data_IF_003233231829
#
_entry.id   IF_003233231829
#
_cell.length_a   1.000
_cell.length_b   1.000
_cell.length_c   1.000
_cell.angle_alpha   90.00
_cell.angle_beta   90.00
_cell.angle_gamma   90.00
#
_symmetry.space_group_name_H-M   'P 1'
#
loop_
_entity.id
_entity.type
_entity.pdbx_description
1 polymer ?
#
# COMPACT_ATOMS: atom_id res chain seq x y z
N UNK A 1 2.82 -26.87 18.51
CA UNK A 1 0.98 -26.90 17.22
C UNK A 1 1.16 -25.75 16.56
N UNK A 2 0.26 -25.93 15.47
CA UNK A 2 -0.09 -25.02 14.24
C UNK A 2 -0.87 -24.78 14.44
N UNK A 3 -1.79 -23.33 14.31
CA UNK A 3 -3.23 -22.55 13.76
C UNK A 3 -3.72 -22.51 12.79
N UNK A 4 -4.57 -22.37 12.46
CA UNK A 4 -5.40 -21.87 10.84
C UNK A 4 -5.68 -21.06 11.19
N UNK A 5 -6.02 -20.31 9.72
CA UNK A 5 -6.64 -19.03 10.43
C UNK A 5 -7.54 -18.91 8.76
N UNK A 6 -8.21 -18.39 8.45
CA UNK A 6 -9.24 -18.48 6.82
C UNK A 6 -9.53 -16.86 6.78
N UNK A 7 -9.30 -16.53 5.47
CA UNK A 7 -9.65 -14.83 5.14
C UNK A 7 -11.18 -14.81 5.77
N UNK A 8 -11.34 -13.57 6.17
CA UNK A 8 -13.03 -13.04 6.49
C UNK A 8 -13.18 -11.83 5.11
N UNK A 9 -12.09 -11.83 3.89
CA UNK A 9 -12.04 -10.93 3.05
C UNK A 9 -11.11 -10.89 2.06
N UNK A 10 -11.01 -10.35 0.92
CA UNK A 10 -10.31 -9.97 0.38
C UNK A 10 -10.58 -8.81 -0.66
N UNK A 11 -8.90 -7.60 -0.55
CA UNK A 11 -9.00 -6.64 -1.07
C UNK A 11 -9.13 -6.24 -2.69
N UNK A 12 -10.21 -5.36 -2.88
CA UNK A 12 -9.83 -5.36 -4.46
C UNK A 12 -9.01 -3.40 -4.38
N UNK A 13 -8.19 -3.94 -5.00
CA UNK A 13 -6.99 -2.56 -4.77
C UNK A 13 -6.34 -2.09 -6.12
N UNK A 14 -6.22 -0.08 -6.08
CA UNK A 14 -5.58 -0.03 -6.57
C UNK A 14 -4.63 -0.38 -7.18
N UNK A 15 -3.72 -1.38 -6.29
CA UNK A 15 -2.04 -1.74 -6.65
C UNK A 15 -2.18 -3.38 -7.20
N UNK A 16 -1.82 -2.99 -8.76
CA UNK A 16 -1.56 -4.95 -9.35
C UNK A 16 -0.64 -5.31 -9.08
N UNK A 17 0.73 -4.73 -8.54
CA UNK A 17 1.78 -5.35 -8.89
C UNK A 17 2.37 -4.59 -7.62
N UNK A 18 3.44 -5.29 -7.27
CA UNK A 18 4.08 -5.25 -5.43
C UNK A 18 5.03 -3.59 -5.53
N UNK A 19 5.48 -2.75 -6.88
CA UNK A 19 6.29 -1.96 -7.20
C UNK A 19 5.50 -0.62 -6.75
N UNK A 20 6.10 0.27 -6.53
CA UNK A 20 5.20 1.92 -6.26
C UNK A 20 4.15 1.41 -5.29
N UNK A 21 3.98 0.79 -4.44
CA UNK A 21 3.26 0.22 -3.47
C UNK A 21 3.57 1.40 -2.37
N UNK A 22 2.94 2.29 -1.80
CA UNK A 22 3.53 2.45 -0.51
C UNK A 22 4.07 1.93 0.64
N UNK A 23 5.55 1.94 0.94
CA UNK A 23 5.90 1.40 2.18
C UNK A 23 5.33 1.05 3.36
N UNK A 24 4.35 1.88 3.72
CA UNK A 24 3.75 1.87 4.89
C UNK A 24 2.15 2.76 4.44
N UNK A 25 0.57 1.93 5.30
CA UNK A 25 -0.05 2.76 4.86
C UNK A 25 -0.39 4.31 5.27
N UNK A 26 -1.06 4.95 4.88
CA UNK A 26 -1.53 6.36 4.87
C UNK A 26 -0.48 7.38 4.38
N UNK A 27 0.59 6.88 3.76
CA UNK A 27 1.91 7.08 2.91
C UNK A 27 1.08 8.35 1.42
N UNK A 28 0.26 7.44 1.13
CA UNK A 28 -0.43 7.42 0.06
C UNK A 28 -2.32 7.50 0.17
N UNK A 29 -2.88 8.80 1.20
CA UNK A 29 -4.04 8.76 1.38
C UNK A 29 -5.70 8.54 0.16
N UNK A 30 -4.92 8.59 -1.50
CA UNK A 30 -5.30 8.55 -2.30
C UNK A 30 -5.24 7.12 -2.57
N UNK A 31 -4.99 6.22 -2.05
CA UNK A 31 -4.68 5.05 -2.51
C UNK A 31 -6.04 4.55 -1.85
N UNK A 32 -7.09 3.65 -2.70
CA UNK A 32 -8.45 3.47 -2.37
C UNK A 32 -8.44 1.73 -2.61
N UNK A 33 -9.48 1.08 -2.33
CA UNK A 33 -9.82 -0.17 -1.84
C UNK A 33 -10.84 -0.62 -1.85
N UNK A 34 -11.39 -1.79 -2.05
CA UNK A 34 -12.66 -2.07 -1.17
C UNK A 34 -12.46 -3.94 -0.75
N UNK A 35 -12.28 -3.70 0.48
CA UNK A 35 -12.53 -4.81 0.92
C UNK A 35 -13.62 -6.07 0.65
N UNK A 36 -13.91 -7.08 0.22
CA UNK A 36 -14.99 -7.48 -0.18
C UNK A 36 -15.04 -9.01 0.54
N UNK A 37 -15.68 -8.75 1.56
CA UNK A 37 -16.41 -10.09 2.77
C UNK A 37 -16.43 -11.16 2.15
N UNK A 38 -16.48 -12.57 2.67
CA UNK A 38 -16.81 -13.78 2.30
C UNK A 38 -18.16 -14.35 3.03
N UNK A 39 -18.44 -15.04 2.94
CA UNK A 39 -19.93 -15.71 4.02
C UNK A 39 -18.67 -16.50 4.81
N UNK A 40 -19.22 -16.58 6.19
CA UNK A 40 -20.88 -15.63 6.49
C UNK A 40 -20.69 -13.99 6.91
N UNK A 41 -19.61 -13.91 6.59
CA UNK A 41 -18.93 -12.48 7.14
C UNK A 41 -19.48 -11.22 6.66
N UNK A 42 -20.00 -12.03 5.37
CA UNK A 42 -20.50 -10.71 3.96
C UNK A 42 -21.92 -10.48 4.22
N UNK A 43 -22.78 -10.67 5.47
CA UNK A 43 -24.27 -9.91 6.12
C UNK A 43 -23.53 -8.91 6.77
N UNK A 44 -24.50 -8.21 7.08
CA UNK A 44 -24.79 -6.63 7.85
C UNK A 44 -24.73 -7.02 9.08
N UNK A 45 -24.80 -8.00 10.02
CA UNK A 45 -24.53 -8.51 10.99
C UNK A 45 -22.77 -8.46 11.57
N UNK A 46 -21.99 -8.55 10.94
CA UNK A 46 -20.58 -8.65 10.84
C UNK A 46 -19.93 -7.72 11.21
N UNK A 47 -20.17 -6.51 10.45
CA UNK A 47 -19.97 -5.11 9.73
C UNK A 47 -20.64 -3.44 10.80
N UNK A 48 -21.57 -4.01 11.26
CA UNK A 48 -22.49 -3.29 12.05
C UNK A 48 -21.81 -2.58 13.33
N UNK A 49 -21.97 -1.32 12.97
CA UNK A 49 -21.03 -0.62 14.46
C UNK A 49 -20.49 -0.06 13.92
N UNK A 50 -19.29 -0.49 12.66
CA UNK A 50 -18.29 -0.13 12.28
C UNK A 50 -18.40 1.78 11.77
N UNK A 51 -19.80 1.69 10.70
CA UNK A 51 -19.87 3.13 10.55
C UNK A 51 -19.54 4.07 11.60
N UNK A 52 -19.62 3.56 12.95
CA UNK A 52 -19.33 4.75 14.21
C UNK A 52 -17.72 5.02 13.98
N UNK A 53 -17.43 4.30 13.34
CA UNK A 53 -15.50 4.51 13.44
C UNK A 53 -14.87 5.38 11.95
N UNK A 54 -14.03 6.29 12.19
CA UNK A 54 -13.19 6.63 11.09
C UNK A 54 -12.18 5.47 10.21
N UNK A 55 -11.86 4.87 11.16
CA UNK A 55 -10.29 4.22 10.85
C UNK A 55 -10.22 2.39 11.11
N UNK A 56 -10.09 1.50 10.77
CA UNK A 56 -9.87 0.08 11.45
C UNK A 56 -8.38 -0.21 10.79
N UNK A 57 -8.13 -1.39 11.96
CA UNK A 57 -6.67 -2.14 11.56
C UNK A 57 -8.03 -3.38 10.70
N UNK A 58 -6.41 -3.35 9.65
CA UNK A 58 -6.79 -4.46 9.08
C UNK A 58 -5.49 -5.72 9.47
N UNK A 59 -5.77 -6.83 9.36
CA UNK A 59 -4.85 -8.11 9.54
C UNK A 59 -4.65 -9.04 8.36
N UNK A 60 -3.53 -8.91 7.73
CA UNK A 60 -3.98 -9.47 6.43
C UNK A 60 -2.72 -10.25 6.11
N UNK A 61 -2.94 -11.22 5.27
CA UNK A 61 -1.38 -11.88 4.33
C UNK A 61 -0.74 -11.58 3.29
N UNK A 62 0.47 -11.30 3.90
CA UNK A 62 1.29 -10.89 2.86
C UNK A 62 1.76 -12.36 1.58
N UNK A 63 0.48 -12.58 1.39
CA UNK A 63 0.07 -13.91 -0.06
C UNK A 63 1.09 -14.01 -0.84
N UNK A 64 1.94 -13.30 -1.54
CA UNK A 64 2.85 -13.45 -2.63
C UNK A 64 4.26 -13.38 -1.55
N UNK A 65 4.87 -13.09 -0.63
CA UNK A 65 4.97 -13.05 -0.13
C UNK A 65 5.56 -14.35 0.98
N UNK A 66 4.97 -15.36 1.13
CA UNK A 66 5.00 -16.71 1.66
C UNK A 66 6.10 -17.70 1.54
N UNK A 67 6.66 -18.00 2.44
CA UNK A 67 7.80 -18.94 2.15
C UNK A 67 7.75 -20.29 3.10
N UNK A 68 8.26 -21.47 2.68
CA UNK A 68 8.12 -22.28 3.41
C UNK A 68 9.38 -22.35 4.51
N UNK A 69 10.55 -21.57 4.52
CA UNK A 69 11.79 -21.97 5.36
C UNK A 69 11.24 -20.20 5.79
N UNK A 70 11.13 -19.95 7.56
CA UNK A 70 11.17 -18.80 7.76
C UNK A 70 13.12 -18.28 8.44
N UNK A 71 12.65 -16.77 7.90
CA UNK A 71 13.95 -15.83 7.63
C UNK A 71 14.19 -15.25 8.79
N UNK A 72 15.13 -16.04 9.47
CA UNK A 72 15.85 -14.91 10.66
C UNK A 72 15.75 -13.33 10.71
N UNK A 73 16.73 -13.43 9.44
CA UNK A 73 17.07 -11.97 9.21
C UNK A 73 16.03 -11.31 7.74
N UNK A 74 16.51 -10.32 7.32
CA UNK A 74 16.17 -9.68 6.60
C UNK A 74 16.82 -8.43 6.30
N UNK A 75 16.82 -7.93 4.83
CA UNK A 75 17.54 -6.25 4.56
C UNK A 75 16.63 -5.36 3.69
N UNK A 76 16.39 -4.50 5.30
CA UNK A 76 15.40 -3.51 5.09
C UNK A 76 16.14 -1.93 3.59
N UNK A 77 15.45 -1.90 3.09
CA UNK A 77 15.79 -0.75 1.97
C UNK A 77 16.75 0.44 2.77
N UNK A 78 15.73 1.06 4.13
CA UNK A 78 16.11 2.31 5.14
C UNK A 78 17.04 1.81 5.32
N UNK A 79 17.93 0.93 5.65
CA UNK A 79 19.28 0.41 5.93
C UNK A 79 20.33 0.19 4.26
N UNK A 80 20.03 0.55 3.82
CA UNK A 80 21.02 0.79 1.99
C UNK A 80 21.07 -0.35 1.46
N UNK A 81 20.29 -1.20 1.78
CA UNK A 81 20.16 -2.17 1.29
C UNK A 81 21.26 -3.82 2.22
N UNK A 82 22.26 -2.83 2.32
CA UNK A 82 23.68 -3.87 2.75
C UNK A 82 23.72 -3.87 4.17
N UNK A 83 22.96 -3.69 4.91
CA UNK A 83 22.60 -4.37 6.29
C UNK A 83 21.40 -5.29 6.37
N UNK A 84 22.17 -6.46 7.70
CA UNK A 84 20.55 -7.07 7.85
C UNK A 84 20.51 -7.27 8.91
N UNK A 85 18.72 -7.45 9.63
CA UNK A 85 18.40 -6.91 10.93
C UNK A 85 17.71 -8.29 10.76
N UNK A 86 17.14 -8.47 12.33
CA UNK A 86 15.90 -9.44 12.65
C UNK A 86 14.97 -9.45 12.09
N UNK A 87 14.42 -10.18 11.86
CA UNK A 87 13.23 -10.26 10.80
C UNK A 87 11.66 -9.38 11.98
N UNK A 88 11.86 -9.98 13.08
CA UNK A 88 11.11 -8.88 13.86
C UNK A 88 11.31 -7.68 14.56
N UNK A 89 12.63 -7.10 14.17
CA UNK A 89 12.92 -6.08 14.75
C UNK A 89 12.81 -4.87 13.22
N UNK A 90 11.62 -5.68 12.19
CA UNK A 90 11.37 -4.98 11.13
C UNK A 90 9.78 -5.00 10.92
N UNK A 91 9.57 -4.54 9.65
CA UNK A 91 8.07 -4.49 9.12
C UNK A 91 8.06 -5.48 7.65
N UNK A 92 9.31 -5.79 6.88
CA UNK A 92 9.37 -6.75 6.09
C UNK A 92 8.32 -7.53 5.84
N UNK A 93 7.55 -7.66 4.39
CA UNK A 93 6.79 -8.87 4.14
C UNK A 93 7.53 -10.44 4.58
N UNK A 94 8.29 -10.50 4.08
CA UNK A 94 8.78 -12.25 4.50
C UNK A 94 9.64 -12.12 6.13
N UNK A 95 8.30 -13.00 6.64
CA UNK A 95 8.03 -13.34 8.33
C UNK A 95 7.66 -14.75 8.32
N UNK A 96 8.08 -15.57 9.49
CA UNK A 96 7.32 -16.72 10.04
C UNK A 96 5.93 -16.58 9.51
N UNK A 97 4.96 -16.07 10.24
CA UNK A 97 3.72 -15.60 9.61
C UNK A 97 3.68 -14.61 9.11
N UNK A 98 3.05 -14.57 7.66
CA UNK A 98 3.31 -13.85 6.87
C UNK A 98 1.81 -12.59 6.99
N UNK A 99 1.73 -12.44 8.37
CA UNK A 99 1.00 -11.38 8.96
C UNK A 99 1.51 -9.76 8.39
N UNK A 100 0.58 -9.17 7.61
CA UNK A 100 0.89 -7.84 7.90
C UNK A 100 0.03 -6.89 8.60
N UNK A 101 -0.24 -5.59 9.12
CA UNK A 101 -1.31 -5.29 9.92
C UNK A 101 -1.04 -3.67 9.68
N UNK A 102 -2.61 -2.74 8.98
CA UNK A 102 -2.40 -1.63 8.41
C UNK A 102 -3.47 -0.81 8.95
N UNK A 103 -3.44 0.40 9.42
CA UNK A 103 -4.69 1.40 9.94
C UNK A 103 -4.97 1.86 8.35
N UNK A 104 -6.31 1.33 8.26
CA UNK A 104 -6.85 2.00 7.15
C UNK A 104 -7.78 3.09 7.19
N UNK A 105 -8.70 4.29 6.55
CA UNK A 105 -9.48 4.94 6.43
C UNK A 105 -10.75 3.93 6.31
N UNK A 106 -12.01 4.20 6.98
CA UNK A 106 -13.14 3.80 6.21
C UNK A 106 -14.01 4.60 5.67
N UNK A 107 -14.22 4.52 4.44
CA UNK A 107 -15.29 5.49 3.77
C UNK A 107 -16.14 5.26 3.73
N UNK A 108 -16.54 4.45 3.58
CA UNK A 108 -18.30 3.71 3.49
C UNK A 108 -18.05 2.14 3.78
N UNK A 109 -18.96 1.86 4.45
CA UNK A 109 -19.45 0.28 5.25
C UNK A 109 -20.92 0.08 4.91
N UNK A 110 -21.02 -1.13 3.84
CA UNK A 110 -22.24 -2.02 3.22
C UNK A 110 -22.01 -3.89 3.72
N UNK A 111 -23.43 -4.18 3.88
CA UNK A 111 -23.66 -5.50 3.45
C UNK A 111 -22.01 -5.78 2.79
N UNK A 112 -21.34 -6.85 3.22
CA UNK A 112 -20.30 -7.31 2.87
C UNK A 112 -19.04 -6.61 1.93
N UNK A 113 -19.09 -5.36 1.69
CA UNK A 113 -18.20 -4.28 1.37
C UNK A 113 -18.04 -3.43 2.29
N UNK A 114 -16.39 -2.75 2.75
CA UNK A 114 -15.77 -2.03 3.50
C UNK A 114 -14.93 -1.35 2.08
N UNK A 115 -15.52 0.09 1.69
CA UNK A 115 -14.33 0.74 0.93
C UNK A 115 -13.98 1.84 2.08
N UNK A 116 -12.49 1.48 1.74
CA UNK A 116 -11.14 1.99 2.24
C UNK A 116 -10.16 2.81 1.69
N UNK A 117 -9.24 3.69 2.16
CA UNK A 117 -8.40 4.78 1.69
C UNK A 117 -7.11 4.82 2.99
N UNK A 118 -5.94 5.21 2.15
CA UNK A 118 -4.46 4.89 2.88
C UNK A 118 -4.13 3.87 2.83
N UNK A 119 -4.78 2.89 1.87
CA UNK A 119 -4.28 1.54 1.90
C UNK A 119 -2.84 1.36 1.30
N UNK A 120 -2.08 0.02 1.96
CA UNK A 120 -1.06 -0.43 0.96
C UNK A 120 -1.24 -1.97 0.47
N UNK A 121 -1.74 -2.66 0.54
CA UNK A 121 -2.23 -3.85 0.19
C UNK A 121 -2.30 -4.13 -1.19
N UNK A 122 -1.86 -5.21 -2.07
CA UNK A 122 -1.78 -5.50 -3.54
C UNK A 122 -3.46 -6.53 -3.45
N UNK A 123 -3.72 -5.69 -4.52
CA UNK A 123 -5.04 -6.44 -5.08
C UNK A 123 -5.41 -8.23 -4.78
N UNK A 124 -6.38 -8.64 -4.35
CA UNK A 124 -6.40 -9.96 -3.97
C UNK A 124 -5.65 -10.07 -2.37
N UNK A 125 -5.31 -9.16 -1.93
CA UNK A 125 -5.01 -9.75 -0.46
C UNK A 125 -5.95 -10.35 0.34
N UNK A 126 -5.65 -11.47 1.26
CA UNK A 126 -6.52 -11.85 1.80
C UNK A 126 -6.40 -10.89 3.48
N UNK A 127 -7.23 -10.78 4.02
CA UNK A 127 -7.48 -10.06 4.85
C UNK A 127 -8.14 -10.83 6.06
N UNK A 128 -7.69 -11.48 6.98
CA UNK A 128 -8.01 -11.91 8.02
C UNK A 128 -8.61 -11.73 9.39
N UNK A 129 -8.70 -10.29 9.59
CA UNK A 129 -9.81 -9.72 10.75
C UNK A 129 -9.51 -8.35 10.17
N UNK A 130 -10.30 -7.85 11.20
CA UNK A 130 -10.87 -6.26 10.72
C UNK A 130 -11.15 -6.14 12.37
N UNK A 131 -10.69 -4.64 13.00
CA UNK A 131 -10.77 -4.08 14.53
C UNK A 131 -11.01 -2.63 14.05
N UNK A 132 -11.87 -2.23 14.87
CA UNK A 132 -12.32 -0.71 14.74
C UNK A 132 -10.52 -0.10 15.77
N UNK A 133 -10.08 1.24 14.95
CA UNK A 133 -9.19 1.85 15.37
C UNK A 133 -9.57 2.31 16.26
N UNK A 134 -8.78 2.60 17.96
CA UNK A 134 -9.15 3.10 19.11
C UNK A 134 -7.97 4.10 19.57
N UNK A 135 -8.25 5.54 19.40
CA UNK A 135 -6.95 5.89 19.75
C UNK A 135 -6.76 6.26 21.17
N UNK A 136 -7.45 6.03 22.02
CA UNK A 136 -7.17 6.23 23.77
C UNK A 136 -6.12 4.62 23.53
N UNK A 137 -6.02 3.56 23.09
CA UNK A 137 -5.44 2.67 23.29
C UNK A 137 -4.46 2.20 21.99
N UNK A 138 -4.32 3.06 21.08
CA UNK A 138 -3.61 2.91 19.67
C UNK A 138 -2.57 3.85 19.59
N UNK A 139 -2.91 4.93 19.99
CA UNK A 139 -1.72 5.65 20.00
C UNK A 139 -1.04 6.02 21.19
N UNK A 140 0.36 6.08 21.05
CA UNK A 140 1.47 6.14 21.91
C UNK A 140 2.08 7.13 21.53
N UNK A 141 1.89 8.03 21.94
CA UNK A 141 2.96 9.30 21.61
C UNK A 141 4.03 9.49 22.21
N UNK A 142 4.28 8.60 23.30
CA UNK A 142 5.51 8.12 24.06
C UNK A 142 6.28 7.81 23.15
N UNK A 143 5.97 6.71 22.13
CA UNK A 143 6.99 5.69 21.59
C UNK A 143 7.53 6.43 20.68
N UNK A 144 9.08 5.10 20.65
CA UNK A 144 10.49 5.76 19.76
C UNK A 144 10.73 4.23 19.10
N UNK A 145 11.19 4.86 17.95
CA UNK A 145 12.03 4.31 16.59
C UNK A 145 12.77 5.15 16.04
N UNK A 146 14.10 4.23 16.60
CA UNK A 146 15.42 5.15 16.05
C UNK A 146 15.75 4.23 14.49
N UNK A 147 15.29 3.37 13.85
CA UNK A 147 15.50 3.02 12.39
C UNK A 147 14.34 3.58 11.53
N UNK A 148 13.17 4.06 11.85
CA UNK A 148 12.28 4.54 11.09
C UNK A 148 11.74 5.80 11.86
N UNK A 149 12.51 6.67 12.52
CA UNK A 149 11.85 8.05 13.20
C UNK A 149 10.67 8.90 12.42
N UNK A 150 10.70 9.08 10.85
CA UNK A 150 10.25 9.52 10.82
C UNK A 150 9.74 9.10 9.29
N UNK A 151 8.41 9.73 8.74
CA UNK A 151 8.57 9.59 7.03
C UNK A 151 9.22 9.92 6.10
N UNK A 152 9.32 8.50 5.44
CA UNK A 152 10.38 9.12 3.93
C UNK A 152 9.44 10.60 3.61
N UNK A 153 11.42 11.51 3.17
CA UNK A 153 11.49 12.39 2.30
C UNK A 153 10.68 12.23 1.05
N UNK A 154 9.81 13.31 1.01
CA UNK A 154 9.16 13.17 -0.30
C UNK A 154 9.99 13.84 -1.44
N UNK A 155 10.26 13.54 -2.72
CA UNK A 155 10.56 13.92 -4.23
C UNK A 155 9.65 14.39 -5.14
N UNK A 156 9.62 15.22 -5.76
CA UNK A 156 9.18 16.12 -6.91
C UNK A 156 8.78 15.26 -7.91
N UNK A 157 7.21 15.63 -7.93
CA UNK A 157 6.93 14.75 -9.01
C UNK A 157 6.27 15.61 -10.51
N UNK A 158 6.62 15.98 -11.31
CA UNK A 158 6.70 16.87 -12.82
C UNK A 158 5.50 15.91 -13.73
N UNK A 159 5.09 16.21 -14.29
CA UNK A 159 3.87 15.73 -15.45
C UNK A 159 4.97 16.43 -17.23
N UNK A 160 4.53 15.23 -17.72
CA UNK A 160 4.56 15.74 -19.59
C UNK A 160 2.87 16.37 -19.58
N UNK A 161 2.35 17.40 -19.97
CA UNK A 161 1.61 18.09 -20.30
C UNK A 161 0.55 16.84 -20.96
N UNK A 162 0.96 15.74 -21.70
CA UNK A 162 -0.14 15.04 -22.49
C UNK A 162 -0.45 13.89 -21.11
N UNK A 163 0.75 13.64 -20.40
CA UNK A 163 0.74 12.27 -19.25
C UNK A 163 -0.28 13.06 -18.15
N UNK A 164 -0.26 14.13 -18.03
CA UNK A 164 -1.56 14.91 -16.82
C UNK A 164 -2.72 14.98 -18.10
N UNK A 165 -2.72 15.29 -18.47
CA UNK A 165 -4.39 14.90 -19.43
C UNK A 165 -4.85 13.58 -19.50
N UNK A 166 -3.78 12.34 -19.90
CA UNK A 166 -3.93 11.35 -20.05
C UNK A 166 -4.96 10.76 -18.50
N UNK A 167 -3.38 11.12 -17.41
CA UNK A 167 -4.13 11.09 -15.76
C UNK A 167 -5.78 11.45 -15.43
N UNK A 168 -5.96 12.44 -16.12
CA UNK A 168 -7.33 12.81 -15.88
C UNK A 168 -8.34 12.53 -16.82
N UNK A 169 -7.91 11.98 -17.65
CA UNK A 169 -9.39 11.18 -18.41
C UNK A 169 -9.41 9.88 -17.76
N UNK A 170 -8.22 9.07 -17.12
CA UNK A 170 -8.26 8.00 -16.40
C UNK A 170 -9.02 8.05 -15.12
N UNK A 171 -8.83 9.24 -14.67
CA UNK A 171 -9.36 9.55 -12.97
C UNK A 171 -10.71 9.92 -13.07
N UNK A 172 -11.30 10.94 -14.08
CA UNK A 172 -12.61 10.26 -14.59
C UNK A 172 -13.14 9.04 -15.03
N UNK A 173 -12.73 8.04 -15.63
CA UNK A 173 -13.32 7.23 -15.63
C UNK A 173 -13.60 6.50 -15.37
N UNK A 174 -13.09 6.21 -14.11
CA UNK A 174 -12.46 5.06 -13.11
C UNK A 174 -13.21 6.28 -11.51
N UNK A 175 -13.54 6.98 -11.68
CA UNK A 175 -14.05 7.74 -10.57
C UNK A 175 -13.07 8.22 -9.33
N UNK A 176 -12.35 7.86 -9.67
CA UNK A 176 -10.93 7.72 -8.83
C UNK A 176 -9.80 9.13 -8.62
N UNK A 177 -9.07 9.13 -7.42
CA UNK A 177 -8.27 10.31 -7.51
C UNK A 177 -6.52 9.75 -7.96
N UNK A 178 -7.14 9.23 -9.27
CA UNK A 178 -5.81 8.51 -10.31
C UNK A 178 -4.24 9.84 -10.06
N UNK A 179 -4.92 10.94 -10.19
CA UNK A 179 -3.08 11.71 -10.40
C UNK A 179 -2.83 11.72 -9.09
N UNK A 180 -3.62 11.96 -8.07
CA UNK A 180 -3.33 12.25 -6.16
C UNK A 180 -2.51 10.85 -6.32
N UNK A 181 -3.29 9.78 -6.53
CA UNK A 181 -2.49 8.31 -6.03
C UNK A 181 -1.16 8.36 -6.87
N UNK A 182 -1.27 8.87 -8.19
CA UNK A 182 0.67 8.63 -8.87
C UNK A 182 1.22 9.76 -7.86
N UNK A 183 1.07 11.10 -7.95
CA UNK A 183 1.64 11.98 -7.04
C UNK A 183 2.25 11.44 -5.83
N UNK A 184 1.37 10.55 -4.92
CA UNK A 184 1.88 10.46 -3.63
C UNK A 184 2.56 9.08 -3.49
N UNK A 185 1.80 8.32 -4.58
CA UNK A 185 2.79 6.95 -4.50
C UNK A 185 4.27 7.51 -5.29
N UNK A 186 4.73 7.68 -6.04
CA UNK A 186 6.07 8.29 -7.27
C UNK A 186 6.63 9.18 -6.26
N UNK A 187 6.42 10.30 -5.64
CA UNK A 187 7.06 11.20 -4.18
C UNK A 187 7.74 10.04 -3.25
N UNK A 188 7.70 9.25 -2.89
CA UNK A 188 8.32 8.41 -1.81
C UNK A 188 9.41 7.75 -2.18
N UNK A 189 9.32 8.38 -4.08
CA UNK A 189 10.78 7.41 -4.44
C UNK A 189 10.61 5.51 -4.57
N UNK A 190 9.79 5.34 -5.39
CA UNK A 190 10.00 3.62 -5.26
C UNK A 190 10.86 2.72 -5.59
N UNK A 191 11.91 3.54 -6.72
CA UNK A 191 13.07 2.95 -6.91
C UNK A 191 13.50 2.18 -5.63
N UNK A 192 14.61 1.10 -6.07
CA UNK A 192 15.04 0.61 -4.82
C UNK A 192 16.47 1.58 -4.56
N UNK A 193 16.64 1.81 -3.34
CA UNK A 193 17.83 2.57 -2.71
C UNK A 193 19.18 2.76 -2.87
N UNK A 194 19.47 1.61 -3.09
CA UNK A 194 20.41 0.67 -4.07
C UNK A 194 20.85 1.32 -5.73
N UNK A 195 20.15 1.77 -6.29
CA UNK A 195 19.92 1.77 -7.93
C UNK A 195 19.93 3.62 -7.72
N UNK A 196 21.53 4.07 -8.94
CA UNK A 196 21.43 5.35 -9.22
C UNK A 196 21.00 5.36 -10.61
N UNK A 197 20.07 6.09 -10.91
CA UNK A 197 19.43 6.08 -12.20
C UNK A 197 20.29 6.94 -13.37
N UNK A 198 20.50 6.01 -14.52
CA UNK A 198 20.63 7.01 -15.70
C UNK A 198 19.55 7.84 -15.98
N UNK A 199 18.99 8.89 -16.63
CA UNK A 199 18.73 10.13 -16.90
C UNK A 199 17.72 9.39 -17.88
N UNK A 200 18.01 8.50 -18.58
CA UNK A 200 17.49 7.91 -19.90
C UNK A 200 16.69 6.55 -19.23
N UNK A 201 16.53 5.90 -18.22
CA UNK A 201 16.51 4.84 -17.98
C UNK A 201 14.64 5.54 -17.41
N UNK A 202 13.85 4.44 -18.17
CA UNK A 202 12.11 4.50 -18.12
C UNK A 202 11.87 3.26 -16.68
N UNK A 203 11.30 3.88 -16.11
CA UNK A 203 10.20 3.27 -14.74
C UNK A 203 8.89 2.67 -15.27
N UNK A 204 8.11 1.68 -14.89
CA UNK A 204 6.45 1.58 -15.18
C UNK A 204 6.19 1.11 -13.55
N UNK A 205 4.63 1.41 -13.48
CA UNK A 205 3.91 1.04 -12.06
C UNK A 205 2.45 0.90 -12.41
N UNK A 206 1.79 -0.56 -12.70
CA UNK A 206 0.18 -0.68 -12.42
C UNK A 206 -0.53 0.19 -11.52
N UNK A 207 -1.34 1.09 -11.60
CA UNK A 207 -2.41 1.34 -10.95
C UNK A 207 -3.71 1.60 -11.67
N UNK A 208 -4.77 0.35 -10.66
CA UNK A 208 -6.11 0.09 -11.29
C UNK A 208 -5.48 -0.66 -12.63
N UNK A 209 -6.20 -0.48 -13.70
CA UNK A 209 -6.00 -0.63 -14.96
C UNK A 209 -5.01 -0.03 -15.96
N UNK A 210 -4.68 1.05 -15.44
CA UNK A 210 -3.62 2.00 -16.01
C UNK A 210 -1.96 1.40 -15.60
N UNK A 211 -0.95 1.95 -16.90
CA UNK A 211 0.18 1.32 -16.82
C UNK A 211 1.00 3.00 -16.81
N UNK A 212 1.76 3.49 -15.84
CA UNK A 212 2.03 4.58 -15.69
C UNK A 212 3.73 4.58 -15.74
N UNK A 213 4.47 5.47 -16.79
CA UNK A 213 5.43 5.61 -17.00
C UNK A 213 6.53 6.96 -16.90
N UNK A 214 7.72 6.87 -16.27
CA UNK A 214 8.18 7.36 -15.55
C UNK A 214 9.66 7.56 -15.28
N UNK A 215 10.71 8.90 -15.64
CA UNK A 215 12.26 8.84 -15.60
C UNK A 215 12.36 9.79 -14.57
N UNK A 216 13.55 9.70 -14.30
CA UNK A 216 14.04 10.73 -13.15
C UNK A 216 15.37 11.82 -14.28
N UNK A 217 14.90 12.69 -14.60
CA UNK A 217 15.72 13.35 -15.33
C UNK A 217 16.61 14.02 -14.75
N UNK A 218 16.61 14.11 -13.44
CA UNK A 218 17.71 14.83 -12.48
C UNK A 218 17.42 14.24 -10.97
N UNK A 219 18.12 13.97 -10.02
CA UNK A 219 18.51 13.35 -8.96
C UNK A 219 17.44 14.41 -7.69
N UNK A 220 16.54 13.66 -7.37
CA UNK A 220 15.23 14.31 -6.22
C UNK A 220 14.38 14.52 -7.22
N UNK A 221 14.19 14.47 -8.58
CA UNK A 221 12.63 15.01 -9.66
C UNK A 221 12.64 13.76 -9.99
N UNK A 222 11.11 13.43 -10.28
CA UNK A 222 10.48 12.00 -10.98
C UNK A 222 9.48 12.90 -12.53
N UNK A 223 9.91 12.60 -13.68
CA UNK A 223 8.51 13.20 -14.45
C UNK A 223 7.83 11.88 -15.59
N UNK A 224 6.23 11.98 -14.75
CA UNK A 224 5.42 11.07 -15.49
C UNK A 224 5.74 11.46 -17.12
N UNK A 225 6.14 10.03 -17.95
CA UNK A 225 5.78 10.28 -19.25
C UNK A 225 4.82 10.09 -19.86
N UNK A 226 3.67 9.28 -19.67
CA UNK A 226 2.71 8.66 -19.73
C UNK A 226 1.94 8.38 -18.95
N UNK A 227 0.15 7.92 -19.07
CA UNK A 227 -0.43 7.26 -18.39
C UNK A 227 -1.35 6.21 -19.65
N UNK A 228 -1.49 5.17 -19.73
CA UNK A 228 -1.94 4.15 -20.63
C UNK A 228 -3.06 3.37 -20.27
N UNK A 229 -3.61 2.47 -20.39
CA UNK A 229 -4.61 1.72 -20.42
C UNK A 229 -3.64 0.34 -20.15
N UNK A 230 -2.82 -0.14 -19.28
CA UNK A 230 -2.78 -1.52 -19.19
C UNK A 230 -2.96 -2.34 -20.10
N UNK A 231 -1.86 -3.73 -20.57
CA UNK A 231 -2.29 -4.47 -21.76
C UNK A 231 -2.42 -5.67 -20.69
#
# INVERSE_FOLDING_TARGET
>A
MSYSVSPVGFVRSCFKEKFAIPRQPQLAPAARGVLELVAPFDQGEAVQGLEQVSHVWLLFLFHQALEDKPRLKVRPPRLGGNASMGVFATRATHRPNGIGQSVVKLDKVEPGRLWVSGIDLLDGTPVLDIKPYVPYADIIDTATNSIASSAPQLIAVQWLKAALLQAQGHAQRLEEPLVALIEQCLAQDPRPAYQTPGTEREYGAQFWDVDVRWHYPEAGLICVLEVVPAR
#
